data_IF_109332642554
#
_entry.id   IF_109332642554
#
_cell.length_a   1.000
_cell.length_b   1.000
_cell.length_c   1.000
_cell.angle_alpha   90.00
_cell.angle_beta   90.00
_cell.angle_gamma   90.00
#
_symmetry.space_group_name_H-M   'P 1'
#
loop_
_entity.id
_entity.type
_entity.pdbx_description
1 polymer ?
#
# COMPACT_ATOMS: atom_id res chain seq x y z
N UNK A 1 -64.81 -6.81 65.71
CA UNK A 1 -65.84 -6.27 64.56
C UNK A 1 -65.06 -6.49 63.41
N UNK A 2 -65.79 -8.05 62.39
CA UNK A 2 -65.24 -7.42 61.06
C UNK A 2 -66.32 -7.72 60.04
N UNK A 3 -66.39 -6.97 58.96
CA UNK A 3 -67.00 -7.15 57.64
C UNK A 3 -65.85 -6.53 56.88
N UNK A 4 -65.90 -6.94 55.36
CA UNK A 4 -65.99 -6.66 54.12
C UNK A 4 -64.68 -6.04 53.58
N UNK A 5 -64.35 -5.95 52.24
CA UNK A 5 -65.42 -7.29 51.21
C UNK A 5 -64.34 -6.52 49.50
N UNK A 6 -64.11 -8.07 48.91
CA UNK A 6 -64.02 -7.69 47.29
C UNK A 6 -62.12 -7.56 46.94
N UNK A 7 -61.52 -8.19 46.32
CA UNK A 7 -61.99 -8.46 44.29
C UNK A 7 -61.63 -9.48 44.53
N UNK A 8 -62.21 -10.31 43.27
CA UNK A 8 -61.58 -11.27 42.91
C UNK A 8 -61.29 -10.69 41.43
N UNK A 9 -59.83 -11.28 40.68
CA UNK A 9 -59.93 -11.22 39.16
C UNK A 9 -58.50 -12.16 38.74
N UNK A 10 -58.94 -13.10 38.05
CA UNK A 10 -58.62 -13.78 36.71
C UNK A 10 -56.95 -14.42 36.68
N UNK A 11 -57.37 -15.55 35.68
CA UNK A 11 -56.07 -16.47 35.73
C UNK A 11 -55.25 -15.99 34.36
N UNK A 12 -53.88 -16.45 34.22
CA UNK A 12 -53.41 -16.47 32.89
C UNK A 12 -52.26 -16.92 33.47
N UNK A 13 -51.50 -17.98 33.28
CA UNK A 13 -50.77 -18.96 32.22
C UNK A 13 -49.52 -19.18 31.64
N UNK A 14 -48.64 -20.38 31.38
CA UNK A 14 -47.66 -19.93 30.57
C UNK A 14 -46.19 -19.86 31.76
N UNK A 15 -45.05 -20.52 31.87
CA UNK A 15 -44.35 -22.10 31.38
C UNK A 15 -43.49 -22.29 32.23
N UNK A 16 -43.07 -23.30 32.12
CA UNK A 16 -42.16 -24.41 32.39
C UNK A 16 -40.92 -23.38 31.72
N UNK A 17 -39.41 -24.30 31.85
CA UNK A 17 -38.32 -24.51 31.74
C UNK A 17 -37.13 -24.60 32.61
N UNK A 18 -36.55 -25.42 32.79
CA UNK A 18 -35.53 -25.78 33.14
C UNK A 18 -33.95 -24.93 33.78
N UNK A 19 -33.85 -25.30 34.62
CA UNK A 19 -32.07 -25.21 35.24
C UNK A 19 -31.63 -26.57 35.57
N UNK A 20 -30.99 -26.62 34.22
CA UNK A 20 -29.94 -27.60 34.20
C UNK A 20 -28.51 -26.88 34.30
N UNK A 21 -28.08 -26.97 35.91
CA UNK A 21 -26.97 -26.25 35.60
C UNK A 21 -25.61 -27.29 35.52
N UNK A 22 -25.19 -27.08 34.01
CA UNK A 22 -24.29 -27.69 33.66
C UNK A 22 -22.87 -27.10 34.05
N UNK A 23 -22.03 -27.49 34.63
CA UNK A 23 -20.54 -26.93 35.69
C UNK A 23 -19.60 -27.03 34.21
N UNK A 24 -19.67 -25.75 34.19
CA UNK A 24 -18.15 -24.99 33.56
C UNK A 24 -17.27 -24.70 34.20
N UNK A 25 -16.40 -25.46 33.60
CA UNK A 25 -15.28 -25.71 34.16
C UNK A 25 -14.22 -24.57 33.10
N UNK A 26 -13.86 -23.25 33.56
CA UNK A 26 -13.51 -22.34 32.75
C UNK A 26 -12.04 -22.99 32.57
N UNK A 27 -11.26 -23.17 31.00
CA UNK A 27 -10.20 -23.53 30.84
C UNK A 27 -9.49 -22.09 30.42
N UNK A 28 -8.69 -22.08 31.34
CA UNK A 28 -7.84 -20.17 30.70
C UNK A 28 -7.16 -20.56 29.77
N UNK A 29 -7.50 -20.06 28.51
CA UNK A 29 -6.85 -19.78 27.38
C UNK A 29 -5.59 -18.89 27.48
N UNK A 30 -4.36 -19.78 27.29
CA UNK A 30 -3.03 -18.18 27.22
C UNK A 30 -3.28 -17.34 26.23
N UNK A 31 -3.26 -16.15 26.52
CA UNK A 31 -3.23 -15.22 25.40
C UNK A 31 -2.18 -14.87 24.64
N UNK A 32 -1.31 -15.56 24.00
CA UNK A 32 -0.38 -14.95 23.39
C UNK A 32 -0.22 -13.81 22.29
N UNK A 33 0.02 -12.72 22.02
CA UNK A 33 0.07 -12.01 21.26
C UNK A 33 -0.16 -12.20 19.37
N UNK A 34 -1.62 -11.89 19.16
CA UNK A 34 -2.09 -12.56 17.82
C UNK A 34 -1.41 -12.67 16.66
N UNK A 35 -0.28 -11.93 16.73
CA UNK A 35 0.91 -11.69 15.14
C UNK A 35 1.92 -12.19 15.60
N UNK A 36 2.50 -13.59 14.83
CA UNK A 36 3.86 -13.63 14.81
C UNK A 36 4.28 -12.93 13.84
N UNK A 37 5.51 -11.96 13.81
CA UNK A 37 5.73 -11.33 13.11
C UNK A 37 6.51 -12.24 11.77
N UNK A 38 6.15 -11.86 10.89
CA UNK A 38 6.80 -12.96 9.19
C UNK A 38 8.34 -12.63 9.59
N UNK A 39 8.61 -14.33 9.35
CA UNK A 39 10.15 -14.07 9.31
C UNK A 39 10.58 -13.09 8.17
N UNK A 40 12.20 -12.73 8.31
CA UNK A 40 12.50 -11.55 7.71
C UNK A 40 12.61 -11.46 5.69
N UNK A 41 12.66 -13.05 6.00
CA UNK A 41 13.28 -13.06 4.18
C UNK A 41 11.63 -13.32 4.00
N UNK A 42 10.63 -13.35 4.16
CA UNK A 42 9.15 -13.45 3.67
C UNK A 42 8.92 -11.96 3.70
N UNK A 43 9.66 -10.98 4.80
CA UNK A 43 9.04 -9.49 4.67
C UNK A 43 9.82 -9.03 3.72
N UNK A 44 10.59 -9.11 3.26
CA UNK A 44 11.50 -8.47 2.03
C UNK A 44 11.81 -9.88 0.72
N UNK A 45 10.67 -10.33 0.85
CA UNK A 45 10.79 -11.68 -0.59
C UNK A 45 11.00 -10.26 -1.32
N UNK A 46 9.80 -9.74 -1.79
CA UNK A 46 10.56 -8.74 -3.07
C UNK A 46 11.63 -8.09 -3.41
N UNK A 47 12.04 -7.53 -2.24
CA UNK A 47 13.22 -6.86 -2.47
C UNK A 47 14.81 -7.60 -2.73
N UNK A 48 14.24 -9.06 -1.89
CA UNK A 48 15.38 -10.30 -2.48
C UNK A 48 15.20 -10.49 -4.05
N UNK A 49 14.13 -11.06 -4.63
CA UNK A 49 13.91 -12.14 -5.57
C UNK A 49 14.48 -10.55 -7.12
N UNK A 50 13.74 -9.16 -6.29
CA UNK A 50 14.43 -8.17 -7.63
C UNK A 50 15.26 -8.05 -7.47
N UNK A 51 16.44 -8.25 -6.17
CA UNK A 51 17.52 -7.66 -6.26
C UNK A 51 18.71 -8.64 -6.53
N UNK A 52 17.65 -9.99 -6.65
CA UNK A 52 18.10 -11.44 -7.16
C UNK A 52 18.09 -11.19 -8.97
N UNK A 53 17.29 -10.98 -9.57
CA UNK A 53 16.96 -10.48 -10.80
C UNK A 53 17.90 -9.57 -11.55
N UNK A 54 18.30 -8.45 -10.98
CA UNK A 54 18.80 -6.72 -11.03
C UNK A 54 20.46 -7.81 -11.00
N UNK A 55 21.11 -8.05 -9.76
CA UNK A 55 22.41 -8.83 -9.75
C UNK A 55 23.09 -9.73 -11.37
N UNK A 56 21.87 -10.31 -11.24
CA UNK A 56 21.91 -11.24 -12.58
C UNK A 56 21.92 -10.62 -13.73
N UNK A 57 20.78 -9.61 -14.29
CA UNK A 57 21.04 -8.89 -15.43
C UNK A 57 22.30 -8.01 -15.04
N UNK A 58 23.31 -7.46 -13.90
CA UNK A 58 24.36 -6.84 -14.07
C UNK A 58 25.08 -7.45 -14.30
N UNK A 59 25.66 -8.75 -13.58
CA UNK A 59 26.60 -9.65 -14.40
C UNK A 59 26.39 -9.80 -15.55
N UNK A 60 25.46 -10.40 -16.56
CA UNK A 60 25.38 -10.39 -17.64
C UNK A 60 25.69 -9.04 -18.42
N UNK A 61 25.38 -7.77 -18.11
CA UNK A 61 25.89 -6.58 -18.65
C UNK A 61 27.43 -6.91 -18.84
N UNK A 62 28.31 -7.07 -17.63
CA UNK A 62 29.42 -7.01 -17.05
C UNK A 62 29.73 -7.77 -18.43
N UNK A 63 29.89 -9.19 -18.35
CA UNK A 63 30.19 -10.10 -19.08
C UNK A 63 30.61 -9.94 -20.97
N UNK A 64 28.82 -8.71 -21.48
CA UNK A 64 28.90 -8.46 -22.60
C UNK A 64 29.76 -7.37 -22.99
N UNK A 65 29.67 -6.43 -22.08
CA UNK A 65 30.69 -5.64 -22.10
C UNK A 65 32.45 -5.84 -22.13
N UNK A 66 32.73 -6.58 -21.00
CA UNK A 66 34.04 -7.35 -21.08
C UNK A 66 34.35 -7.98 -22.49
N UNK A 67 33.46 -8.93 -22.80
CA UNK A 67 33.67 -9.76 -24.40
C UNK A 67 33.88 -8.36 -25.32
N UNK A 68 32.91 -7.54 -25.80
CA UNK A 68 33.25 -6.32 -26.67
C UNK A 68 34.82 -5.85 -26.53
N UNK A 69 35.03 -5.50 -25.48
CA UNK A 69 36.33 -5.01 -24.87
C UNK A 69 37.24 -5.31 -25.22
N UNK A 70 37.47 -6.71 -25.19
CA UNK A 70 38.16 -7.63 -25.35
C UNK A 70 38.45 -8.09 -26.46
N UNK A 71 36.97 -8.28 -27.42
CA UNK A 71 37.25 -8.63 -28.77
C UNK A 71 38.14 -7.26 -29.37
N UNK A 72 37.71 -5.91 -29.18
CA UNK A 72 38.34 -4.51 -29.50
C UNK A 72 39.85 -4.36 -29.49
N UNK A 73 40.44 -4.56 -28.34
CA UNK A 73 41.81 -5.05 -28.00
C UNK A 73 42.30 -6.00 -28.84
N UNK A 74 41.55 -6.82 -28.91
CA UNK A 74 42.15 -7.60 -30.09
C UNK A 74 42.88 -7.66 -31.40
N UNK A 75 41.40 -6.74 -31.67
CA UNK A 75 41.34 -6.18 -33.14
C UNK A 75 42.43 -5.17 -33.32
N UNK A 76 42.44 -4.06 -32.45
CA UNK A 76 43.70 -2.80 -32.39
C UNK A 76 45.02 -3.55 -31.98
N UNK A 77 45.22 -5.14 -32.11
CA UNK A 77 46.80 -5.82 -31.77
C UNK A 77 46.85 -5.17 -30.10
N UNK A 78 46.31 -4.97 -29.23
CA UNK A 78 46.12 -4.50 -27.91
C UNK A 78 46.18 -5.66 -27.36
N UNK A 79 46.76 -5.80 -25.49
CA UNK A 79 46.37 -6.61 -24.79
C UNK A 79 44.81 -6.50 -23.73
N UNK A 80 44.01 -6.94 -23.54
CA UNK A 80 42.78 -6.51 -22.65
C UNK A 80 43.63 -5.66 -20.75
N UNK A 81 43.22 -4.83 -20.62
CA UNK A 81 43.49 -4.10 -19.84
C UNK A 81 42.44 -3.81 -18.64
N UNK A 82 42.32 -4.97 -17.91
CA UNK A 82 41.43 -4.38 -16.08
C UNK A 82 41.35 -2.93 -15.89
N UNK A 83 42.68 -2.49 -15.86
CA UNK A 83 42.72 -1.09 -14.94
C UNK A 83 41.82 -0.12 -16.05
N UNK A 84 41.71 -0.39 -17.10
CA UNK A 84 40.98 0.72 -17.94
C UNK A 84 39.45 0.09 -18.03
N UNK A 85 39.13 -1.59 -18.14
CA UNK A 85 37.98 -1.86 -18.30
C UNK A 85 36.98 -1.43 -16.90
N UNK A 86 37.82 -2.11 -15.62
CA UNK A 86 36.73 -1.52 -14.69
C UNK A 86 36.00 0.15 -14.29
N UNK A 87 36.96 0.56 -14.02
CA UNK A 87 36.52 2.26 -14.55
C UNK A 87 35.68 2.31 -16.14
N UNK A 88 35.76 2.13 -16.56
CA UNK A 88 34.66 2.47 -17.86
C UNK A 88 33.86 1.49 -17.64
N UNK A 89 33.71 0.40 -17.24
CA UNK A 89 32.46 -0.52 -16.86
C UNK A 89 31.34 0.32 -16.10
N UNK A 90 32.43 0.87 -15.22
CA UNK A 90 31.33 1.56 -13.98
C UNK A 90 30.80 3.25 -14.18
N UNK A 91 31.89 3.64 -15.02
CA UNK A 91 31.49 4.76 -15.49
C UNK A 91 30.22 4.85 -16.56
N UNK A 92 30.28 4.07 -17.20
CA UNK A 92 28.84 3.84 -18.28
C UNK A 92 27.73 3.23 -17.22
N UNK A 93 28.05 2.56 -16.46
CA UNK A 93 26.78 1.82 -15.79
C UNK A 93 26.69 3.51 -15.31
N UNK A 94 26.87 4.03 -14.53
CA UNK A 94 26.46 5.48 -13.68
C UNK A 94 26.15 6.30 -14.40
N UNK A 95 26.96 6.68 -15.88
CA UNK A 95 26.21 7.58 -17.19
C UNK A 95 24.93 7.15 -17.50
N UNK A 96 24.71 6.20 -17.45
CA UNK A 96 23.07 5.58 -17.28
C UNK A 96 21.87 5.28 -16.55
N UNK A 97 22.90 5.03 -15.55
CA UNK A 97 21.68 5.79 -14.27
C UNK A 97 21.54 7.06 -14.02
N UNK A 98 22.70 8.19 -14.19
CA UNK A 98 22.67 10.04 -13.85
C UNK A 98 21.16 9.96 -15.20
N UNK A 99 21.84 9.60 -16.53
CA UNK A 99 20.50 9.79 -17.78
C UNK A 99 18.99 9.46 -17.05
N UNK A 100 18.84 7.98 -16.82
CA UNK A 100 17.72 7.48 -16.17
C UNK A 100 16.92 8.46 -15.07
N UNK A 101 17.84 8.83 -14.07
CA UNK A 101 17.80 9.33 -13.12
C UNK A 101 16.79 10.46 -13.60
N UNK A 102 17.62 11.52 -13.98
CA UNK A 102 17.43 12.69 -14.61
C UNK A 102 15.75 12.65 -15.42
N UNK A 103 15.80 12.05 -16.05
CA UNK A 103 14.65 11.50 -17.05
C UNK A 103 13.58 11.33 -15.94
N UNK A 104 13.64 10.72 -14.90
CA UNK A 104 12.54 10.37 -13.81
C UNK A 104 12.62 11.68 -13.41
N UNK A 105 12.97 12.10 -12.80
CA UNK A 105 13.11 13.36 -12.38
C UNK A 105 12.24 14.21 -12.96
N UNK A 106 12.72 14.73 -13.94
CA UNK A 106 12.34 15.74 -14.66
C UNK A 106 10.88 15.43 -15.10
N UNK A 107 10.40 14.02 -15.65
CA UNK A 107 9.08 13.19 -16.03
C UNK A 107 8.23 13.76 -14.30
N UNK A 108 8.29 13.09 -13.42
CA UNK A 108 8.00 13.45 -11.57
C UNK A 108 7.75 14.87 -11.50
N UNK A 109 9.01 15.78 -12.40
CA UNK A 109 8.76 17.18 -11.80
C UNK A 109 7.57 17.70 -12.78
N UNK A 110 7.72 17.84 -13.81
CA UNK A 110 6.52 17.60 -15.15
C UNK A 110 5.35 17.83 -14.84
N UNK A 111 5.29 15.93 -14.03
CA UNK A 111 3.86 15.54 -14.02
C UNK A 111 3.65 16.31 -12.53
N UNK A 112 4.05 16.84 -11.40
CA UNK A 112 3.94 17.37 -10.79
C UNK A 112 3.07 19.31 -10.88
N UNK A 113 4.35 19.53 -11.25
CA UNK A 113 4.13 21.21 -12.28
C UNK A 113 2.73 20.87 -12.56
N UNK A 114 2.55 19.75 -13.87
CA UNK A 114 1.12 19.96 -15.06
C UNK A 114 -0.05 19.69 -13.67
N UNK A 115 0.27 18.80 -12.74
CA UNK A 115 -1.00 18.40 -11.35
C UNK A 115 -1.20 19.94 -10.68
N UNK A 116 0.13 20.77 -10.47
CA UNK A 116 0.06 21.89 -9.18
C UNK A 116 -0.85 22.94 -10.54
N UNK A 117 -0.43 22.71 -12.15
CA UNK A 117 -1.27 24.03 -12.62
C UNK A 117 -2.47 23.52 -13.12
N UNK A 118 -2.90 22.13 -13.91
CA UNK A 118 -3.90 21.82 -13.75
C UNK A 118 -4.99 21.30 -12.57
N UNK A 119 -4.36 21.54 -11.36
CA UNK A 119 -5.20 21.54 -9.98
C UNK A 119 -5.85 22.54 -9.61
N UNK A 120 -5.33 24.01 -10.68
CA UNK A 120 -5.98 25.44 -9.85
C UNK A 120 -7.03 25.33 -11.14
N UNK A 121 -7.20 24.59 -12.25
CA UNK A 121 -8.43 24.77 -12.96
C UNK A 121 -9.43 23.38 -12.05
N UNK A 122 -9.04 22.15 -11.90
CA UNK A 122 -9.47 21.46 -11.01
C UNK A 122 -10.34 21.65 -9.91
N UNK A 123 -9.37 22.55 -8.97
CA UNK A 123 -10.28 23.34 -7.50
C UNK A 123 -11.17 24.21 -8.02
N UNK A 124 -11.26 25.21 -9.20
CA UNK A 124 -12.36 26.30 -9.63
C UNK A 124 -13.54 24.79 -10.37
N UNK A 125 -13.26 24.08 -11.00
CA UNK A 125 -14.29 23.16 -11.11
C UNK A 125 -14.91 22.73 -10.09
N UNK A 126 -14.42 21.95 -9.10
CA UNK A 126 -15.02 21.66 -7.91
C UNK A 126 -15.31 22.30 -6.95
N UNK A 127 -15.19 23.40 -7.02
CA UNK A 127 -15.72 24.79 -6.11
C UNK A 127 -17.07 25.24 -7.30
N UNK A 128 -16.52 25.06 -8.10
CA UNK A 128 -18.04 25.16 -9.04
C UNK A 128 -19.04 23.97 -9.00
N UNK A 129 -18.76 23.16 -8.91
CA UNK A 129 -20.14 21.76 -8.28
C UNK A 129 -20.68 21.92 -7.60
N UNK A 130 -19.62 22.17 -5.85
CA UNK A 130 -19.92 22.19 -4.81
C UNK A 130 -20.67 23.34 -4.49
N UNK A 131 -20.89 24.64 -4.89
CA UNK A 131 -21.65 25.57 -5.56
C UNK A 131 -23.02 25.15 -6.12
N UNK A 132 -22.80 24.71 -7.05
CA UNK A 132 -24.28 24.02 -7.73
C UNK A 132 -24.86 22.98 -7.08
N UNK A 133 -24.25 21.92 -6.31
CA UNK A 133 -24.72 20.97 -5.54
C UNK A 133 -25.35 21.91 -3.93
N UNK A 134 -24.95 22.68 -3.72
CA UNK A 134 -25.70 23.35 -2.25
C UNK A 134 -26.67 24.16 -2.78
N UNK A 135 -26.62 24.67 -4.45
CA UNK A 135 -28.11 25.11 -4.47
C UNK A 135 -29.23 24.34 -4.81
N UNK A 136 -29.06 23.27 -5.75
CA UNK A 136 -29.65 22.08 -5.42
C UNK A 136 -30.59 21.81 -4.02
N UNK A 137 -29.29 21.46 -3.04
CA UNK A 137 -29.71 20.71 -1.66
C UNK A 137 -30.82 22.16 -1.17
N UNK A 138 -30.93 23.50 -1.45
CA UNK A 138 -31.56 24.45 -0.79
C UNK A 138 -32.26 24.47 -1.41
N UNK A 139 -33.09 24.26 -2.75
CA UNK A 139 -34.09 24.19 -3.65
C UNK A 139 -34.82 23.06 -2.96
N UNK A 140 -34.44 22.07 -2.72
CA UNK A 140 -35.09 20.84 -2.57
C UNK A 140 -35.40 20.38 -0.87
N UNK A 141 -34.40 21.54 -0.09
CA UNK A 141 -35.19 21.84 1.30
C UNK A 141 -34.80 20.36 2.18
N UNK A 142 -33.03 20.49 1.29
CA UNK A 142 -32.63 19.08 2.52
C UNK A 142 -31.21 19.44 2.44
N UNK A 143 -31.56 20.57 3.92
CA UNK A 143 -30.18 20.76 4.29
C UNK A 143 -29.52 19.77 5.76
N UNK A 144 -28.09 19.38 5.48
CA UNK A 144 -28.08 18.58 6.61
C UNK A 144 -27.90 19.16 8.00
N UNK A 145 -27.67 20.63 7.81
CA UNK A 145 -27.36 21.01 9.25
C UNK A 145 -28.78 21.75 9.89
N UNK A 146 -30.04 21.15 9.06
CA UNK A 146 -31.69 21.45 10.01
C UNK A 146 -32.34 20.16 9.50
N UNK A 147 -32.53 18.92 10.33
CA UNK A 147 -32.91 17.90 9.86
C UNK A 147 -34.56 18.25 9.14
#
# INVERSE_FOLDING_TARGET
>A
MAAGSTTAGTRSSGSKAAQNGGRSTRRKRPEGPPFRKPAWPKAYSFALVTGALFLFSWIGQFFLQMTVESNEASQHGQSFAWSEFLPQFFASTFENWQSEFLQLIWQAAGLALFYYWGSSQSRESDERIEAKLDALLRERNLDPENP
#
